data_IF_969196844739
#
_entry.id   IF_969196844739
#
_cell.length_a   1.000
_cell.length_b   1.000
_cell.length_c   1.000
_cell.angle_alpha   90.00
_cell.angle_beta   90.00
_cell.angle_gamma   90.00
#
_symmetry.space_group_name_H-M   'P 1'
#
loop_
_entity.id
_entity.type
_entity.pdbx_description
1 polymer ?
#
# COMPACT_ATOMS: atom_id res chain seq x y z
N UNK A 1 7.79 13.31 -23.65
CA UNK A 1 7.58 11.77 -24.08
C UNK A 1 7.49 11.02 -22.86
N UNK A 2 6.52 11.04 -21.93
CA UNK A 2 6.96 10.18 -20.69
C UNK A 2 6.34 8.99 -20.77
N UNK A 3 7.52 7.82 -20.56
CA UNK A 3 6.70 6.62 -20.88
C UNK A 3 5.83 6.04 -20.12
N UNK A 4 4.37 5.83 -20.31
CA UNK A 4 3.63 4.95 -20.00
C UNK A 4 3.73 3.61 -19.44
N UNK A 5 4.85 3.54 -18.52
CA UNK A 5 5.29 2.23 -18.23
C UNK A 5 4.38 1.86 -17.09
N UNK A 6 3.70 0.36 -16.92
CA UNK A 6 2.54 0.41 -16.85
C UNK A 6 2.87 -0.07 -15.18
N UNK A 7 2.77 1.01 -14.27
CA UNK A 7 3.57 1.12 -13.03
C UNK A 7 2.64 1.56 -12.07
N UNK A 8 2.50 1.63 -10.84
CA UNK A 8 1.35 2.80 -10.04
C UNK A 8 2.05 4.07 -9.90
N UNK A 9 0.83 4.79 -9.57
CA UNK A 9 1.13 6.54 -9.39
C UNK A 9 2.18 6.72 -8.13
N UNK A 10 3.53 7.29 -8.77
CA UNK A 10 4.30 7.55 -7.83
C UNK A 10 4.55 8.28 -6.41
N UNK A 11 3.00 9.20 -6.38
CA UNK A 11 2.95 9.85 -5.02
C UNK A 11 2.11 9.02 -4.47
N UNK A 12 1.18 8.10 -4.80
CA UNK A 12 0.78 6.67 -4.06
C UNK A 12 1.60 5.81 -3.49
N UNK A 13 2.49 5.09 -4.33
CA UNK A 13 3.85 4.57 -4.21
C UNK A 13 4.50 5.54 -2.98
N UNK A 14 4.93 6.77 -3.08
CA UNK A 14 5.78 7.11 -1.75
C UNK A 14 4.75 6.97 -0.62
N UNK A 15 3.25 7.29 -0.40
CA UNK A 15 2.54 7.05 0.31
C UNK A 15 2.63 5.58 1.20
N UNK A 16 2.57 4.82 0.56
CA UNK A 16 2.59 3.49 0.59
C UNK A 16 3.99 3.38 1.80
N UNK A 17 5.23 3.61 0.69
CA UNK A 17 6.17 3.35 1.66
C UNK A 17 6.49 3.99 2.73
N UNK A 18 5.42 5.66 2.60
CA UNK A 18 5.85 6.20 4.54
C UNK A 18 4.75 5.43 5.27
N UNK A 19 4.09 4.81 4.79
CA UNK A 19 2.75 4.08 5.97
C UNK A 19 3.67 2.69 6.15
N UNK A 20 4.57 2.20 5.27
CA UNK A 20 5.57 0.89 6.09
C UNK A 20 6.62 1.39 6.71
N UNK A 21 6.89 2.66 6.49
CA UNK A 21 8.08 3.11 7.32
C UNK A 21 7.74 3.33 9.20
N UNK A 22 6.44 3.63 9.04
CA UNK A 22 5.60 4.36 10.44
C UNK A 22 5.11 2.58 10.91
N UNK A 23 5.46 1.36 10.71
CA UNK A 23 4.75 0.24 10.86
C UNK A 23 6.15 -0.59 11.32
N UNK A 24 5.17 -1.53 12.30
CA UNK A 24 6.15 -2.86 12.60
C UNK A 24 5.85 -4.13 11.87
N UNK A 25 6.70 -5.06 11.39
CA UNK A 25 6.08 -5.58 10.12
C UNK A 25 6.63 -7.11 10.93
N UNK A 26 6.59 -7.91 12.04
CA UNK A 26 7.14 -8.65 12.46
C UNK A 26 7.06 -10.11 11.36
N UNK A 27 5.73 -10.26 10.88
CA UNK A 27 5.36 -11.26 9.81
C UNK A 27 6.01 -11.36 8.65
N UNK A 28 6.60 -10.06 8.32
CA UNK A 28 7.33 -9.56 7.23
C UNK A 28 6.33 -9.69 5.65
N UNK A 29 5.01 -9.21 6.21
CA UNK A 29 3.74 -9.01 5.25
C UNK A 29 4.39 -8.22 4.09
N UNK A 30 5.09 -7.17 4.44
CA UNK A 30 5.30 -5.83 3.66
C UNK A 30 6.57 -6.28 3.34
N UNK A 31 6.78 -7.57 2.57
CA UNK A 31 8.09 -8.03 2.31
C UNK A 31 8.04 -7.36 0.58
N UNK A 32 6.86 -7.93 0.22
CA UNK A 32 6.76 -7.37 -1.32
C UNK A 32 6.56 -5.95 -1.65
N UNK A 33 6.56 -5.28 -1.00
CA UNK A 33 6.39 -3.91 -0.88
C UNK A 33 7.96 -3.39 -1.39
N UNK A 34 8.71 -3.50 -2.91
CA UNK A 34 9.70 -3.18 -3.55
C UNK A 34 9.74 -2.75 -4.66
N UNK A 35 10.32 -1.95 -5.12
CA UNK A 35 10.12 -1.58 -6.93
C UNK A 35 9.39 -0.27 -6.89
N UNK A 36 9.20 -0.12 -8.26
CA UNK A 36 8.23 0.59 -8.80
C UNK A 36 6.72 0.93 -8.69
N UNK A 37 6.22 -0.53 -9.19
CA UNK A 37 5.01 -0.99 -9.72
C UNK A 37 4.24 -1.36 -8.01
N UNK A 38 3.66 -0.66 -7.30
CA UNK A 38 2.76 -0.80 -6.27
C UNK A 38 1.76 -1.94 -6.12
N UNK A 39 1.51 -1.83 -7.51
CA UNK A 39 0.13 -2.84 -8.03
C UNK A 39 0.43 -3.81 -8.02
N UNK A 40 1.64 -4.61 -7.92
CA UNK A 40 2.22 -5.87 -7.80
C UNK A 40 2.48 -6.52 -6.38
N UNK A 41 2.79 -5.34 -5.57
CA UNK A 41 2.72 -5.35 -4.09
C UNK A 41 1.49 -6.50 -3.11
N UNK A 42 1.60 -7.15 -2.10
CA UNK A 42 0.73 -8.11 -1.83
C UNK A 42 0.01 -7.11 -0.64
N UNK A 43 -1.34 -7.36 -1.28
CA UNK A 43 -2.16 -6.52 -0.32
C UNK A 43 -2.88 -4.90 -0.98
N UNK A 44 -2.16 -4.97 -2.00
CA UNK A 44 -2.63 -3.42 -2.92
C UNK A 44 -3.49 -3.96 -4.13
N UNK A 45 -4.19 -3.17 -4.16
CA UNK A 45 -5.08 -3.62 -5.45
C UNK A 45 -5.27 -1.58 -6.07
N UNK A 46 -5.13 -2.09 -7.56
CA UNK A 46 -5.18 -0.86 -8.69
C UNK A 46 -6.13 -0.85 -9.38
N UNK A 47 -6.60 0.38 -9.95
CA UNK A 47 -7.86 0.40 -10.73
C UNK A 47 -6.79 -0.08 -12.22
N UNK A 48 -7.22 -1.01 -13.15
CA UNK A 48 -6.04 -1.57 -14.67
C UNK A 48 -6.30 -0.14 -15.51
N UNK A 49 -6.83 1.10 -15.35
CA UNK A 49 -7.01 1.78 -16.53
C UNK A 49 -5.99 2.93 -16.26
N UNK A 50 -6.18 3.36 -14.87
CA UNK A 50 -4.96 4.35 -14.70
C UNK A 50 -4.04 4.38 -13.53
N UNK A 51 -4.17 2.99 -13.00
CA UNK A 51 -3.42 2.59 -11.85
C UNK A 51 -3.25 3.40 -10.65
N UNK A 52 -4.35 4.13 -9.99
CA UNK A 52 -4.51 4.19 -8.87
C UNK A 52 -4.79 3.29 -7.89
N UNK A 53 -4.08 3.50 -6.81
CA UNK A 53 -4.60 2.26 -5.48
C UNK A 53 -5.76 2.65 -5.07
N UNK A 54 -6.21 1.62 -4.99
CA UNK A 54 -8.20 1.79 -4.51
C UNK A 54 -8.15 1.20 -3.50
N UNK A 55 -7.30 -0.28 -3.50
CA UNK A 55 -7.28 -1.65 -2.17
C UNK A 55 -5.99 -1.27 -1.28
N UNK A 56 -6.10 -1.49 0.02
CA UNK A 56 -4.95 -1.47 0.44
C UNK A 56 -5.57 -2.37 2.08
N UNK A 57 -5.03 -4.12 1.55
CA UNK A 57 -4.88 -4.84 2.61
C UNK A 57 -4.17 -5.31 3.52
N UNK A 58 -3.90 -5.35 4.94
CA UNK A 58 -2.87 -6.33 5.41
C UNK A 58 -3.09 -6.16 6.85
N UNK A 59 -2.47 -7.23 7.49
CA UNK A 59 -2.47 -7.43 8.60
C UNK A 59 -1.36 -8.57 9.44
N UNK A 60 -2.02 -8.43 10.70
CA UNK A 60 -0.59 -8.93 11.34
C UNK A 60 0.46 -7.27 11.43
N UNK A 61 0.77 -5.86 11.95
CA UNK A 61 1.33 -4.61 11.86
C UNK A 61 0.93 -4.14 13.43
N UNK A 62 1.76 -4.06 13.67
CA UNK A 62 1.55 -2.94 14.83
C UNK A 62 2.63 -1.63 14.85
N UNK A 63 1.96 -0.72 16.09
CA UNK A 63 2.12 0.69 15.70
C UNK A 63 1.37 1.58 15.13
N UNK A 64 1.26 2.95 15.11
CA UNK A 64 0.44 3.55 14.79
C UNK A 64 0.41 4.38 13.24
N UNK A 65 -0.73 3.62 12.79
CA UNK A 65 -1.55 4.09 11.37
C UNK A 65 -0.94 5.32 10.67
N UNK A 66 -0.20 5.93 9.87
CA UNK A 66 0.28 7.47 9.81
C UNK A 66 -0.81 8.03 8.85
N UNK A 67 -0.65 9.41 9.44
CA UNK A 67 -1.94 10.05 8.47
C UNK A 67 -1.72 9.92 7.03
N UNK A 68 -0.73 10.14 6.81
CA UNK A 68 -0.37 10.53 5.10
C UNK A 68 -1.07 9.07 4.31
N UNK A 69 -1.78 8.21 5.19
CA UNK A 69 -2.47 7.02 4.63
C UNK A 69 -3.88 7.61 3.00
N UNK A 70 -4.48 9.17 4.42
CA UNK A 70 -5.40 9.70 3.81
C UNK A 70 -5.00 11.17 2.48
N UNK A 71 -3.75 10.48 1.77
CA UNK A 71 -3.43 10.91 0.89
C UNK A 71 -3.66 10.20 -0.18
N UNK A 72 -3.98 9.00 -0.13
CA UNK A 72 -4.69 7.66 -1.26
C UNK A 72 -5.91 8.09 -1.43
N UNK A 73 -6.42 9.45 -2.24
CA UNK A 73 -7.72 9.80 -2.24
C UNK A 73 -8.76 8.31 -3.11
N UNK A 74 -8.33 8.05 -3.86
CA UNK A 74 -8.99 6.94 -4.36
C UNK A 74 -9.51 5.87 -3.65
N UNK A 75 -8.21 5.53 -2.45
CA UNK A 75 -8.76 4.43 -1.69
C UNK A 75 -10.38 3.95 -1.29
N UNK A 76 -10.99 2.93 -2.21
CA UNK A 76 -12.34 2.38 -2.05
C UNK A 76 -12.02 1.45 -0.99
N UNK A 77 -10.88 0.44 -0.36
CA UNK A 77 -10.88 -0.33 0.68
C UNK A 77 -10.31 -0.12 1.52
N UNK A 78 -9.89 -0.39 2.62
CA UNK A 78 -8.96 -0.22 3.77
C UNK A 78 -9.60 -1.26 4.60
N UNK A 79 -9.01 -2.42 5.00
CA UNK A 79 -8.55 -3.06 5.80
C UNK A 79 -7.09 -3.23 6.40
N UNK A 80 -7.26 -3.16 7.64
CA UNK A 80 -6.28 -3.04 8.61
C UNK A 80 -6.19 -4.67 9.65
N UNK A 81 -6.18 -5.57 9.41
CA UNK A 81 -6.98 -6.53 10.66
C UNK A 81 -5.37 -6.62 11.45
N UNK A 82 -5.96 -7.14 12.92
CA UNK A 82 -4.86 -7.92 13.84
C UNK A 82 -5.29 -8.80 13.81
N UNK A 83 -4.63 -9.92 13.36
CA UNK A 83 -5.24 -11.43 13.79
C UNK A 83 -4.53 -11.23 15.12
N UNK A 84 -5.55 -11.32 16.51
CA UNK A 84 -5.46 -11.18 17.67
C UNK A 84 -6.09 -12.89 16.97
N UNK A 85 -5.03 -13.64 16.96
CA UNK A 85 -4.92 -15.02 17.50
C UNK A 85 -5.17 -15.12 18.65
N UNK A 86 -6.68 -15.25 19.04
CA UNK A 86 -7.36 -16.07 20.31
C UNK A 86 -7.60 -17.50 20.37
#
# INVERSE_FOLDING_TARGET
MFDKTNICIGSERKVLLEFKGGLKDPSGQLSSWVGEDCCRWSGIGCIKKNRHVIKLEVSSLSGIVPPHLGNLSNLLYLSLNENDNI
#
